data_IF_618766651452
#
_entry.id   IF_618766651452
#
_cell.length_a   1.000
_cell.length_b   1.000
_cell.length_c   1.000
_cell.angle_alpha   90.00
_cell.angle_beta   90.00
_cell.angle_gamma   90.00
#
_symmetry.space_group_name_H-M   'P 1'
#
loop_
_entity.id
_entity.type
_entity.pdbx_description
1 polymer ?
#
# COMPACT_ATOMS: atom_id res chain seq x y z
N UNK A 1 -20.16 32.18 54.83
CA UNK A 1 -20.89 32.91 53.20
C UNK A 1 -20.34 31.67 52.45
N UNK A 2 -21.23 30.85 51.81
CA UNK A 2 -20.59 29.36 51.17
C UNK A 2 -20.22 29.94 49.56
N UNK A 3 -19.29 29.27 48.50
CA UNK A 3 -19.48 28.92 47.69
C UNK A 3 -18.72 27.64 47.65
N UNK A 4 -19.66 26.78 47.04
CA UNK A 4 -19.46 25.74 46.07
C UNK A 4 -18.52 25.64 45.20
N UNK A 5 -17.47 24.42 45.13
CA UNK A 5 -17.51 23.68 43.69
C UNK A 5 -17.33 22.32 43.56
N UNK A 6 -18.28 22.27 42.43
CA UNK A 6 -18.39 20.87 42.17
C UNK A 6 -17.26 20.47 40.90
N UNK A 7 -16.78 18.91 40.91
CA UNK A 7 -16.73 18.33 39.42
C UNK A 7 -15.34 17.51 39.98
N UNK A 8 -15.35 16.13 40.52
CA UNK A 8 -15.38 14.95 38.98
C UNK A 8 -14.60 14.44 38.80
N UNK A 9 -14.32 13.19 38.58
CA UNK A 9 -13.65 11.91 38.64
C UNK A 9 -12.34 11.96 37.65
N UNK A 10 -11.55 11.61 37.18
CA UNK A 10 -10.13 11.48 36.32
C UNK A 10 -10.94 9.77 35.24
N UNK A 11 -10.42 10.29 34.12
CA UNK A 11 -10.89 9.20 32.84
C UNK A 11 -9.82 8.05 32.89
N UNK A 12 -10.33 7.14 32.73
CA UNK A 12 -9.24 5.41 32.92
C UNK A 12 -8.92 5.74 31.37
N UNK A 13 -8.23 4.94 31.23
CA UNK A 13 -7.07 4.52 30.15
C UNK A 13 -7.75 3.61 29.20
N UNK A 14 -7.61 3.33 27.51
CA UNK A 14 -7.69 2.82 26.59
C UNK A 14 -7.10 1.10 26.33
N UNK A 15 -8.07 -0.24 26.80
CA UNK A 15 -7.37 -1.01 26.25
C UNK A 15 -7.65 -1.48 24.85
N UNK A 16 -6.47 -1.99 24.42
CA UNK A 16 -6.61 -2.55 23.10
C UNK A 16 -7.41 -3.19 22.97
N UNK A 17 -7.90 -3.84 21.75
CA UNK A 17 -8.22 -5.14 21.21
C UNK A 17 -7.66 -5.91 20.52
N UNK A 18 -7.48 -7.52 20.65
CA UNK A 18 -6.91 -8.60 20.04
C UNK A 18 -8.15 -9.30 19.18
N UNK A 19 -7.42 -9.34 17.99
CA UNK A 19 -8.69 -9.89 16.91
C UNK A 19 -8.57 -11.40 17.32
N UNK A 20 -10.13 -11.71 17.18
CA UNK A 20 -10.11 -13.50 17.52
C UNK A 20 -10.76 -13.39 16.46
N UNK A 21 -10.33 -15.14 16.26
CA UNK A 21 -10.47 -15.92 14.77
C UNK A 21 -11.54 -16.41 15.37
N UNK A 22 -12.87 -17.23 14.50
CA UNK A 22 -13.75 -17.95 14.93
C UNK A 22 -13.08 -19.39 14.40
N UNK A 23 -13.51 -20.59 14.82
CA UNK A 23 -13.36 -22.05 14.53
C UNK A 23 -14.52 -22.25 13.84
N UNK A 24 -14.60 -22.99 12.91
CA UNK A 24 -16.05 -23.44 12.31
C UNK A 24 -16.07 -24.74 12.68
N UNK A 25 -17.79 -24.55 13.08
CA UNK A 25 -18.30 -25.66 13.73
C UNK A 25 -19.81 -25.90 12.96
N UNK A 26 -20.19 -26.24 11.49
CA UNK A 26 -21.28 -26.61 11.16
C UNK A 26 -21.87 -27.57 11.36
N UNK A 27 -22.82 -27.85 12.38
CA UNK A 27 -23.81 -29.00 12.49
C UNK A 27 -24.82 -29.36 11.98
N UNK A 28 -25.18 -29.92 10.66
CA UNK A 28 -25.90 -30.15 10.04
C UNK A 28 -26.62 -31.06 10.05
N UNK A 29 -27.78 -31.66 10.53
CA UNK A 29 -28.27 -33.01 10.34
C UNK A 29 -28.17 -33.76 9.35
N UNK A 30 -28.04 -34.93 9.25
CA UNK A 30 -28.05 -35.68 7.96
C UNK A 30 -29.75 -36.16 7.57
N UNK A 31 -29.80 -36.71 6.18
CA UNK A 31 -31.26 -37.27 5.64
C UNK A 31 -30.61 -38.12 4.67
N UNK A 32 -31.56 -39.33 3.97
CA UNK A 32 -30.60 -40.67 3.59
C UNK A 32 -30.45 -40.40 1.91
N UNK A 33 -28.97 -40.82 2.11
CA UNK A 33 -28.82 -41.04 0.30
C UNK A 33 -29.61 -41.62 -0.54
N UNK A 34 -30.25 -41.98 -1.40
CA UNK A 34 -30.83 -42.33 -2.16
C UNK A 34 -29.91 -42.86 -3.22
N UNK A 35 -29.74 -44.47 -3.38
CA UNK A 35 -28.37 -44.83 -4.82
C UNK A 35 -29.70 -44.85 -5.66
N UNK A 36 -29.00 -44.22 -6.47
CA UNK A 36 -28.91 -44.24 -7.61
C UNK A 36 -28.26 -44.79 -8.93
N UNK A 37 -28.41 -46.22 -9.77
CA UNK A 37 -28.12 -47.34 -10.05
C UNK A 37 -26.87 -46.86 -11.48
N UNK A 38 -26.21 -46.73 -11.65
CA UNK A 38 -24.95 -46.77 -12.77
C UNK A 38 -24.88 -47.04 -14.12
N UNK A 39 -26.11 -46.64 -15.07
CA UNK A 39 -26.71 -47.00 -15.90
C UNK A 39 -25.53 -46.41 -16.87
N UNK A 40 -24.67 -47.17 -17.92
CA UNK A 40 -23.96 -46.58 -18.86
C UNK A 40 -24.91 -45.49 -20.10
N UNK A 41 -24.80 -44.63 -20.56
CA UNK A 41 -25.63 -43.30 -20.81
C UNK A 41 -25.26 -43.94 -22.90
N UNK A 42 -26.40 -43.91 -23.75
CA UNK A 42 -26.33 -44.08 -24.64
C UNK A 42 -25.96 -43.81 -26.10
N UNK A 43 -24.71 -44.83 -26.78
CA UNK A 43 -24.05 -43.80 -27.79
C UNK A 43 -24.54 -42.96 -28.40
N UNK A 44 -25.64 -42.79 -28.50
CA UNK A 44 -26.62 -41.27 -29.02
C UNK A 44 -26.41 -40.08 -28.22
N UNK A 45 -26.04 -40.23 -27.14
CA UNK A 45 -25.60 -38.57 -26.14
C UNK A 45 -24.49 -38.22 -26.59
N UNK A 46 -23.58 -39.36 -26.49
CA UNK A 46 -22.19 -38.80 -27.24
C UNK A 46 -21.93 -38.12 -28.08
N UNK A 47 -22.62 -38.37 -29.44
CA UNK A 47 -23.11 -37.83 -30.62
C UNK A 47 -23.32 -36.66 -30.20
N UNK A 48 -24.65 -36.42 -29.91
CA UNK A 48 -24.94 -35.27 -29.48
C UNK A 48 -24.27 -34.16 -29.15
N UNK A 49 -23.24 -34.78 -27.79
CA UNK A 49 -22.38 -33.65 -27.57
C UNK A 49 -21.43 -33.75 -28.09
N UNK A 50 -20.76 -34.03 -28.96
CA UNK A 50 -19.61 -34.14 -29.77
C UNK A 50 -20.10 -33.13 -31.33
N UNK A 51 -21.41 -33.37 -31.33
CA UNK A 51 -21.81 -32.19 -32.18
C UNK A 51 -21.96 -30.93 -32.11
N UNK A 52 -22.55 -31.22 -30.67
CA UNK A 52 -22.73 -29.38 -30.02
C UNK A 52 -21.55 -28.71 -29.84
N UNK A 53 -20.05 -29.82 -29.76
CA UNK A 53 -19.14 -28.90 -29.67
C UNK A 53 -18.15 -28.46 -30.92
N UNK A 54 -19.31 -29.13 -32.04
CA UNK A 54 -18.41 -29.37 -33.03
C UNK A 54 -19.07 -27.69 -34.00
N UNK A 55 -20.19 -27.09 -33.83
CA UNK A 55 -21.13 -26.30 -33.91
C UNK A 55 -21.57 -25.11 -32.86
N UNK A 56 -20.84 -25.12 -32.17
CA UNK A 56 -20.60 -24.03 -30.94
C UNK A 56 -21.86 -24.20 -30.16
N UNK A 57 -22.77 -24.75 -30.29
CA UNK A 57 -24.09 -24.81 -29.60
C UNK A 57 -24.90 -25.57 -28.71
N UNK A 58 -23.43 -25.29 -27.51
CA UNK A 58 -23.42 -25.49 -26.35
C UNK A 58 -22.40 -23.79 -25.30
N UNK A 59 -22.47 -23.28 -25.90
CA UNK A 59 -21.95 -21.94 -25.25
C UNK A 59 -23.56 -21.29 -25.10
N UNK A 60 -24.25 -21.43 -24.00
CA UNK A 60 -24.96 -20.49 -23.30
C UNK A 60 -24.31 -19.23 -22.94
N UNK A 61 -24.89 -18.10 -22.56
CA UNK A 61 -24.09 -16.68 -22.45
C UNK A 61 -22.82 -17.42 -21.56
N UNK A 62 -21.84 -16.12 -22.25
CA UNK A 62 -20.49 -16.51 -21.36
C UNK A 62 -20.47 -16.43 -20.36
N UNK A 63 -20.73 -17.48 -18.83
CA UNK A 63 -20.50 -16.46 -18.03
C UNK A 63 -19.32 -15.83 -17.54
N UNK A 64 -19.53 -14.16 -16.70
CA UNK A 64 -18.82 -12.84 -17.19
C UNK A 64 -17.15 -14.01 -16.70
N UNK A 65 -16.30 -13.33 -17.21
CA UNK A 65 -14.74 -13.73 -17.01
C UNK A 65 -14.45 -12.47 -15.55
N UNK A 66 -13.58 -13.54 -14.47
CA UNK A 66 -13.99 -12.50 -13.62
C UNK A 66 -12.31 -11.78 -13.77
N UNK A 67 -12.63 -10.16 -14.24
CA UNK A 67 -11.49 -9.45 -15.02
C UNK A 67 -11.52 -8.58 -16.21
N UNK A 68 -13.10 -8.56 -16.22
CA UNK A 68 -13.83 -7.59 -17.19
C UNK A 68 -14.62 -6.78 -15.94
N UNK A 69 -14.17 -6.35 -15.17
CA UNK A 69 -14.59 -5.59 -14.06
C UNK A 69 -14.44 -3.69 -14.69
N UNK A 70 -15.07 -3.48 -15.22
CA UNK A 70 -15.12 -1.96 -15.40
C UNK A 70 -14.92 -1.25 -16.57
N UNK A 71 -16.24 -2.18 -17.84
CA UNK A 71 -16.20 -1.28 -18.88
C UNK A 71 -18.20 -1.30 -18.93
N UNK A 72 -18.15 -0.23 -17.90
CA UNK A 72 -19.99 0.08 -17.85
C UNK A 72 -19.95 1.51 -18.48
N UNK A 73 -20.26 2.06 -19.60
CA UNK A 73 -20.87 3.02 -19.97
C UNK A 73 -21.81 4.45 -19.19
N UNK A 74 -22.48 3.12 -18.53
CA UNK A 74 -23.19 4.42 -17.19
C UNK A 74 -22.88 4.21 -16.16
N UNK A 75 -21.52 3.85 -15.61
CA UNK A 75 -21.17 4.18 -14.27
C UNK A 75 -19.59 5.25 -14.53
N UNK A 76 -19.86 6.63 -13.61
CA UNK A 76 -19.13 7.51 -13.61
C UNK A 76 -18.15 7.27 -13.27
N UNK A 77 -17.86 5.98 -12.26
CA UNK A 77 -15.98 6.10 -11.82
C UNK A 77 -15.48 4.99 -13.18
N UNK A 78 -16.11 4.53 -13.87
CA UNK A 78 -15.80 3.61 -15.27
C UNK A 78 -14.59 4.20 -15.89
N UNK A 79 -13.47 3.54 -16.35
CA UNK A 79 -12.77 4.19 -17.30
C UNK A 79 -13.48 4.12 -18.76
N UNK A 80 -14.39 4.26 -19.09
CA UNK A 80 -15.41 3.61 -20.21
C UNK A 80 -16.27 4.49 -20.35
N UNK A 81 -16.65 5.23 -19.21
CA UNK A 81 -17.90 6.01 -19.14
C UNK A 81 -18.26 6.58 -20.31
N UNK A 82 -19.68 6.73 -20.63
CA UNK A 82 -19.98 7.90 -21.82
C UNK A 82 -20.91 8.48 -21.06
N UNK A 83 -20.56 10.13 -20.94
CA UNK A 83 -21.24 11.11 -20.22
C UNK A 83 -22.75 11.73 -21.30
N UNK A 84 -22.47 11.22 -22.53
CA UNK A 84 -23.80 11.60 -23.83
C UNK A 84 -25.11 10.73 -23.78
N UNK A 85 -24.52 9.30 -23.32
CA UNK A 85 -25.60 8.61 -23.00
C UNK A 85 -26.18 8.32 -21.63
N UNK A 86 -25.21 8.36 -20.37
CA UNK A 86 -25.61 8.72 -19.29
C UNK A 86 -26.83 9.89 -19.06
N UNK A 87 -26.26 10.99 -19.93
CA UNK A 87 -27.14 12.20 -19.83
C UNK A 87 -28.84 12.24 -20.60
N UNK A 88 -28.61 11.46 -21.90
CA UNK A 88 -29.76 11.29 -22.59
C UNK A 88 -30.49 10.43 -21.77
N UNK A 89 -30.39 8.89 -20.64
CA UNK A 89 -30.74 8.44 -20.06
C UNK A 89 -31.31 9.11 -18.98
N UNK A 90 -30.48 9.95 -18.46
CA UNK A 90 -31.03 10.61 -17.11
C UNK A 90 -32.15 11.72 -17.55
N UNK A 91 -31.71 12.59 -18.34
CA UNK A 91 -33.14 13.15 -18.41
C UNK A 91 -34.55 12.57 -19.13
N UNK A 92 -34.55 11.33 -19.79
CA UNK A 92 -35.43 10.92 -19.94
C UNK A 92 -36.19 9.80 -19.72
N UNK A 93 -35.55 9.94 -17.98
CA UNK A 93 -35.69 8.35 -17.13
C UNK A 93 -35.85 9.28 -15.80
N UNK A 94 -35.43 10.76 -15.62
CA UNK A 94 -35.60 11.41 -13.91
C UNK A 94 -36.36 12.35 -14.45
N UNK A 95 -37.24 12.51 -13.06
CA UNK A 95 -37.98 14.11 -12.84
C UNK A 95 -37.36 15.06 -12.94
N UNK A 96 -38.10 16.31 -13.34
CA UNK A 96 -36.73 17.36 -12.76
C UNK A 96 -36.36 17.36 -11.38
N UNK A 97 -37.32 17.55 -10.29
CA UNK A 97 -37.02 17.69 -8.81
C UNK A 97 -35.60 16.18 -8.78
N UNK A 98 -35.70 15.13 -9.29
CA UNK A 98 -34.79 14.09 -8.93
C UNK A 98 -33.46 14.83 -9.85
N UNK A 99 -33.33 15.19 -11.69
CA UNK A 99 -32.03 16.21 -12.00
C UNK A 99 -31.76 17.46 -10.88
N UNK A 100 -32.56 17.93 -10.61
CA UNK A 100 -32.04 18.85 -9.44
C UNK A 100 -31.21 18.52 -8.29
N UNK A 101 -32.00 17.50 -8.23
CA UNK A 101 -31.24 16.61 -6.85
C UNK A 101 -29.93 16.20 -6.99
N UNK A 102 -29.56 15.19 -8.01
CA UNK A 102 -28.75 14.89 -8.76
C UNK A 102 -27.69 15.98 -9.37
N UNK A 103 -27.79 17.36 -9.84
CA UNK A 103 -27.20 18.37 -10.02
C UNK A 103 -26.05 18.58 -8.76
N UNK A 104 -27.45 18.81 -7.71
CA UNK A 104 -26.01 19.19 -6.38
C UNK A 104 -25.54 18.26 -5.94
N UNK A 105 -25.61 16.84 -5.72
CA UNK A 105 -25.00 15.90 -5.82
C UNK A 105 -23.50 16.03 -6.42
N UNK A 106 -23.49 16.15 -7.66
CA UNK A 106 -22.70 16.30 -8.50
C UNK A 106 -21.70 17.17 -7.93
N UNK A 107 -22.30 18.50 -7.86
CA UNK A 107 -21.91 19.83 -7.83
C UNK A 107 -21.07 19.63 -5.61
N UNK A 108 -21.70 18.87 -5.21
CA UNK A 108 -20.93 18.30 -3.57
C UNK A 108 -19.92 17.45 -3.85
N UNK A 109 -19.97 16.58 -4.95
CA UNK A 109 -18.81 15.41 -5.19
C UNK A 109 -17.38 16.36 -5.94
N UNK A 110 -18.00 16.61 -6.65
CA UNK A 110 -16.83 17.75 -7.51
C UNK A 110 -16.02 18.71 -6.71
N UNK A 111 -16.42 19.28 -5.58
CA UNK A 111 -15.92 20.24 -4.71
C UNK A 111 -15.10 19.36 -3.51
N UNK A 112 -15.68 17.87 -3.43
CA UNK A 112 -15.17 17.28 -2.42
C UNK A 112 -13.89 16.54 -2.71
N UNK A 113 -13.60 16.01 -4.15
CA UNK A 113 -12.78 15.52 -4.83
C UNK A 113 -11.79 16.87 -5.55
N UNK A 114 -11.98 18.15 -5.51
CA UNK A 114 -11.09 18.78 -6.14
C UNK A 114 -10.33 19.11 -4.60
N UNK A 115 -10.97 19.33 -3.19
CA UNK A 115 -10.77 19.61 -1.88
C UNK A 115 -9.75 18.11 -1.34
N UNK A 116 -9.88 16.89 -1.96
CA UNK A 116 -8.96 15.95 -1.90
C UNK A 116 -7.73 15.48 -2.77
N UNK A 117 -8.06 15.90 -3.60
CA UNK A 117 -6.57 16.63 -5.22
C UNK A 117 -5.87 17.42 -4.45
N UNK A 118 -6.40 18.69 -3.90
CA UNK A 118 -5.42 19.89 -3.39
C UNK A 118 -4.93 19.11 -1.84
N UNK A 119 -5.28 18.59 -1.36
CA UNK A 119 -4.94 17.91 0.31
C UNK A 119 -3.66 17.23 -0.43
N UNK A 120 -3.62 15.91 -1.39
CA UNK A 120 -3.15 15.13 -1.77
C UNK A 120 -1.60 15.74 -2.55
N UNK A 121 -2.08 16.87 -3.33
CA UNK A 121 -1.17 17.69 -3.71
C UNK A 121 -0.09 18.36 -2.50
N UNK A 122 -0.65 18.78 -1.52
CA UNK A 122 0.11 19.64 -0.71
C UNK A 122 0.75 18.65 0.50
N UNK A 123 0.29 17.35 0.61
CA UNK A 123 1.43 16.51 1.32
C UNK A 123 2.50 16.16 0.38
N UNK A 124 1.84 15.59 -0.46
CA UNK A 124 3.15 15.15 -1.71
C UNK A 124 3.92 16.39 -1.53
N UNK A 125 3.93 17.53 -1.66
CA UNK A 125 4.87 18.91 -1.43
C UNK A 125 5.42 18.99 -0.97
N UNK A 126 4.61 18.72 0.20
CA UNK A 126 5.15 19.18 2.12
C UNK A 126 6.50 17.94 2.21
N UNK A 127 5.99 16.49 2.07
CA UNK A 127 6.97 15.59 1.85
C UNK A 127 8.07 15.62 1.36
N UNK A 128 7.71 15.99 -0.14
CA UNK A 128 9.16 16.06 -0.83
C UNK A 128 10.10 17.42 -0.64
N UNK A 129 9.62 18.05 -0.13
CA UNK A 129 10.39 19.09 0.60
C UNK A 129 11.03 19.15 1.77
N UNK A 130 10.37 18.27 2.78
CA UNK A 130 10.94 17.65 3.96
C UNK A 130 12.18 16.82 3.31
N UNK A 131 11.93 15.27 2.27
CA UNK A 131 12.86 14.96 2.10
C UNK A 131 14.47 15.18 1.72
N UNK A 132 14.16 16.27 0.74
CA UNK A 132 15.10 17.37 0.39
C UNK A 132 15.94 17.89 1.23
N UNK A 133 15.25 18.55 2.60
CA UNK A 133 15.66 19.13 3.80
C UNK A 133 16.56 17.60 3.76
N UNK A 134 16.05 17.04 4.35
CA UNK A 134 16.52 15.42 5.24
C UNK A 134 17.95 15.50 4.28
N UNK A 135 17.71 14.99 3.37
CA UNK A 135 19.09 15.19 2.08
C UNK A 135 20.08 16.33 2.42
N UNK A 136 19.70 17.25 2.23
CA UNK A 136 20.46 18.43 2.10
C UNK A 136 21.37 18.35 3.69
N UNK A 137 20.29 18.40 4.82
CA UNK A 137 21.06 17.84 5.86
C UNK A 137 22.24 16.93 5.90
N UNK A 138 21.72 15.88 5.16
CA UNK A 138 22.97 14.23 5.07
C UNK A 138 24.02 14.56 4.24
N UNK A 139 23.69 15.36 3.83
CA UNK A 139 25.17 15.39 2.63
C UNK A 139 26.03 16.96 3.56
N UNK A 140 25.18 18.00 4.21
CA UNK A 140 26.64 18.76 5.19
C UNK A 140 27.27 17.82 6.03
N UNK A 141 26.81 17.07 6.65
CA UNK A 141 26.82 16.03 8.03
C UNK A 141 27.98 15.20 7.32
N UNK A 142 27.50 14.30 5.84
CA UNK A 142 29.08 13.57 5.07
C UNK A 142 30.07 14.13 4.67
N UNK A 143 29.70 15.52 4.68
CA UNK A 143 30.93 16.66 4.35
C UNK A 143 31.72 17.20 5.57
N UNK A 144 31.64 17.27 6.48
CA UNK A 144 31.75 17.53 7.87
C UNK A 144 32.39 16.04 8.38
N UNK A 145 32.12 14.88 8.14
CA UNK A 145 32.92 13.98 8.34
C UNK A 145 34.36 13.15 7.79
N UNK A 146 33.65 14.10 6.36
CA UNK A 146 35.14 13.36 5.43
C UNK A 146 36.37 14.53 5.56
N UNK A 147 35.93 15.65 6.62
CA UNK A 147 37.07 16.75 6.86
C UNK A 147 37.24 16.26 8.87
N UNK A 148 36.52 15.57 9.09
CA UNK A 148 37.17 14.92 10.67
C UNK A 148 37.77 13.88 10.54
N UNK A 149 37.32 12.94 8.99
CA UNK A 149 38.52 11.73 9.08
C UNK A 149 40.12 11.99 8.39
N UNK A 150 39.64 13.44 7.54
CA UNK A 150 41.15 14.02 7.39
C UNK A 150 41.93 14.69 8.62
N UNK A 151 41.34 15.37 9.46
CA UNK A 151 41.98 15.70 10.52
C UNK A 151 42.36 14.25 11.10
N UNK A 152 42.02 13.79 11.34
CA UNK A 152 42.14 12.04 12.13
C UNK A 152 43.44 11.59 11.06
N UNK A 153 43.45 11.51 9.76
CA UNK A 153 44.63 10.72 9.48
C UNK A 153 46.12 12.10 9.40
N UNK A 154 46.35 13.07 9.48
CA UNK A 154 46.80 13.81 10.02
C UNK A 154 47.20 13.64 11.55
N UNK A 155 46.70 13.75 12.29
CA UNK A 155 46.70 13.58 13.74
C UNK A 155 47.43 11.83 14.13
N UNK A 156 47.31 11.37 13.02
CA UNK A 156 47.96 9.50 13.42
C UNK A 156 49.27 9.41 12.40
N UNK A 157 49.72 10.67 11.63
CA UNK A 157 50.51 10.51 10.72
C UNK A 157 51.41 11.09 11.99
N UNK A 158 51.27 12.24 12.58
CA UNK A 158 52.02 12.99 13.72
C UNK A 158 52.22 12.21 14.88
N UNK A 159 51.02 11.60 15.16
CA UNK A 159 51.95 10.06 16.12
C UNK A 159 53.04 9.39 15.97
N UNK A 160 52.57 8.61 14.44
CA UNK A 160 53.39 7.91 14.17
C UNK A 160 55.17 8.34 13.74
N UNK A 161 54.88 10.09 13.17
CA UNK A 161 56.56 10.39 13.32
C UNK A 161 57.10 10.36 14.69
N UNK A 162 56.16 11.01 15.78
CA UNK A 162 56.87 11.00 16.98
C UNK A 162 57.05 9.61 17.35
N UNK A 163 56.31 8.71 17.28
CA UNK A 163 57.03 7.31 17.95
C UNK A 163 57.72 6.82 17.47
N UNK A 164 58.26 6.95 15.76
CA UNK A 164 59.38 6.92 15.39
C UNK A 164 60.93 7.46 15.77
N UNK A 165 60.41 8.87 15.75
CA UNK A 165 61.63 9.74 16.52
C UNK A 165 61.95 9.06 17.99
N UNK A 166 60.84 9.03 18.94
CA UNK A 166 61.44 8.26 20.33
C UNK A 166 62.07 6.80 19.98
N UNK A 167 61.81 5.69 19.16
CA UNK A 167 62.57 4.77 18.71
C UNK A 167 64.12 4.92 18.36
N UNK A 168 63.99 5.75 17.62
CA UNK A 168 65.07 5.94 17.21
C UNK A 168 66.25 6.23 18.44
N UNK A 169 65.79 7.12 19.44
CA UNK A 169 66.89 7.48 20.49
C UNK A 169 66.74 6.76 21.72
N UNK A 170 65.75 5.14 22.07
CA UNK A 170 65.85 4.48 22.43
C UNK A 170 66.68 2.85 22.01
N UNK A 171 67.40 3.41 20.89
CA UNK A 171 68.29 2.38 20.38
C UNK A 171 69.97 2.11 21.31
N UNK A 172 70.23 1.60 21.69
CA UNK A 172 71.74 1.13 22.42
C UNK A 172 72.54 1.23 21.09
N UNK A 173 73.39 1.89 21.96
CA UNK A 173 75.22 1.88 20.82
C UNK A 173 75.44 0.25 20.58
N UNK A 174 75.70 -0.22 19.48
CA UNK A 174 76.37 -1.41 19.11
C UNK A 174 77.72 -1.38 19.58
N UNK A 175 77.95 -2.53 20.16
CA UNK A 175 79.44 -2.92 21.09
C UNK A 175 80.65 -3.30 20.01
N UNK A 176 81.18 -2.86 19.63
CA UNK A 176 82.33 -3.43 18.75
C UNK A 176 82.79 -4.62 19.06
N UNK A 177 82.65 -6.27 18.20
CA UNK A 177 83.25 -7.11 18.23
C UNK A 177 84.86 -7.13 18.18
N UNK A 178 85.52 -6.99 19.30
CA UNK A 178 86.59 -7.89 19.38
C UNK A 178 86.78 -9.38 18.77
N UNK A 179 88.06 -9.15 18.00
CA UNK A 179 88.65 -10.41 17.08
C UNK A 179 89.88 -11.48 18.32
N UNK A 180 89.19 -12.91 17.81
CA UNK A 180 90.16 -13.80 18.16
C UNK A 180 91.69 -13.83 18.20
#
# INVERSE_FOLDING_TARGET
MSHLRTGSPVPSTPTTPTPNLPPDHSNAPHSPRRSVPSTPPPQKARARDLLRKHYGLGLGPPAPLPGKAGVDPMNLDSTAFDAKTYYEQLITTSSLPGLLKRENELLTEIRELDSERQSLVYNHHHELIAASDTIAAMKTRAESLDADLDLLKVAFSEISRIASEVAIEDSPPSRPQSPS
#
